data_IF_640102180704
#
_entry.id   IF_640102180704
#
_cell.length_a   1.000
_cell.length_b   1.000
_cell.length_c   1.000
_cell.angle_alpha   90.00
_cell.angle_beta   90.00
_cell.angle_gamma   90.00
#
_symmetry.space_group_name_H-M   'P 1'
#
loop_
_entity.id
_entity.type
_entity.pdbx_description
1 polymer ?
#
# COMPACT_ATOMS: atom_id res chain seq x y z
N UNK A 1 -16.32 3.80 -7.20
CA UNK A 1 -16.43 2.56 -5.98
C UNK A 1 -15.70 3.16 -4.85
N UNK A 2 -16.01 2.41 -3.76
CA UNK A 2 -14.84 3.35 -2.48
C UNK A 2 -14.69 1.70 -1.33
N UNK A 3 -13.56 1.50 -0.77
CA UNK A 3 -13.34 0.86 0.25
C UNK A 3 -13.58 1.50 1.38
N UNK A 4 -14.55 0.66 2.64
CA UNK A 4 -14.94 1.52 3.45
C UNK A 4 -14.73 0.38 4.98
N UNK A 5 -14.19 1.39 5.80
CA UNK A 5 -14.19 0.65 6.89
C UNK A 5 -14.99 1.60 8.21
N UNK A 6 -15.84 0.41 8.94
CA UNK A 6 -16.64 0.89 9.98
C UNK A 6 -16.30 0.94 11.17
N UNK A 7 -15.90 1.65 12.01
CA UNK A 7 -15.35 2.24 13.10
C UNK A 7 -15.83 1.72 13.98
N UNK A 8 -15.95 1.43 15.55
CA UNK A 8 -16.40 1.31 16.61
C UNK A 8 -15.26 2.76 17.22
N UNK A 9 -15.82 3.83 17.48
CA UNK A 9 -14.83 5.22 17.98
C UNK A 9 -13.85 5.35 16.81
N UNK A 10 -12.22 5.45 17.21
CA UNK A 10 -11.21 5.95 16.31
C UNK A 10 -10.42 4.99 16.24
N UNK A 11 -10.25 3.67 16.63
CA UNK A 11 -9.62 2.15 16.73
C UNK A 11 -10.03 1.06 16.67
N UNK A 12 -11.54 0.42 16.62
CA UNK A 12 -11.54 -0.51 16.42
C UNK A 12 -12.85 -0.60 15.20
N UNK A 13 -12.15 -1.71 14.08
CA UNK A 13 -12.59 -1.87 13.00
C UNK A 13 -13.55 -3.03 13.45
N UNK A 14 -14.99 -2.61 12.84
CA UNK A 14 -16.51 -3.29 13.02
C UNK A 14 -16.36 -4.05 11.81
N UNK A 15 -15.85 -3.62 10.96
CA UNK A 15 -16.59 -4.31 9.54
C UNK A 15 -15.76 -3.30 8.27
N UNK A 16 -15.50 -4.01 7.12
CA UNK A 16 -14.53 -3.51 5.96
C UNK A 16 -15.08 -4.04 4.57
N UNK A 17 -15.19 -3.46 3.51
CA UNK A 17 -15.48 -3.68 2.31
C UNK A 17 -15.48 -2.98 1.42
N UNK A 18 -16.27 -3.33 0.20
CA UNK A 18 -16.25 -2.34 -1.16
C UNK A 18 -18.08 -1.82 -1.11
N UNK A 19 -17.87 -0.79 -1.40
CA UNK A 19 -19.34 -0.23 -1.71
C UNK A 19 -19.62 0.48 -3.09
N UNK A 20 -20.03 0.56 -4.06
CA UNK A 20 -20.70 1.34 -4.94
C UNK A 20 -21.52 2.29 -5.16
N UNK A 21 -21.37 2.78 -5.62
CA UNK A 21 -22.07 4.47 -5.90
C UNK A 21 -23.25 3.98 -6.59
N UNK A 22 -24.44 4.70 -6.50
CA UNK A 22 -25.77 4.50 -7.11
C UNK A 22 -26.45 5.22 -7.21
N UNK A 23 -26.18 6.13 -8.78
CA UNK A 23 -26.63 7.05 -9.19
C UNK A 23 -27.95 7.53 -9.29
N UNK A 24 -28.83 6.63 -9.22
CA UNK A 24 -30.39 6.84 -8.76
C UNK A 24 -30.87 6.76 -7.23
N UNK A 25 -30.18 6.38 -6.12
CA UNK A 25 -30.76 6.75 -5.36
C UNK A 25 -29.70 8.21 -4.65
N UNK A 26 -28.53 8.02 -5.10
CA UNK A 26 -27.59 8.92 -4.61
C UNK A 26 -26.63 8.36 -3.29
N UNK A 27 -26.54 7.45 -3.03
CA UNK A 27 -25.83 6.56 -1.87
C UNK A 27 -24.86 5.89 -2.24
N UNK A 28 -23.82 5.73 -1.42
CA UNK A 28 -22.96 4.19 -1.64
C UNK A 28 -23.67 3.00 -1.44
N UNK A 29 -23.83 1.78 -1.98
CA UNK A 29 -24.45 0.61 -1.72
C UNK A 29 -23.36 -0.46 -1.52
N UNK A 30 -23.54 -0.63 -0.47
CA UNK A 30 -22.09 -2.33 -0.13
C UNK A 30 -22.62 -3.72 -1.00
N UNK A 31 -21.64 -3.70 -1.17
CA UNK A 31 -21.48 -4.93 -2.66
C UNK A 31 -21.12 -5.92 -2.00
N UNK A 32 -20.15 -5.71 -1.28
CA UNK A 32 -18.71 -7.07 -0.36
C UNK A 32 -18.86 -6.50 0.84
N UNK A 33 -18.63 -7.75 1.98
CA UNK A 33 -17.63 -7.42 3.17
C UNK A 33 -16.19 -8.25 2.85
N UNK A 34 -15.28 -7.90 3.43
CA UNK A 34 -13.96 -8.16 3.40
C UNK A 34 -14.07 -8.65 5.15
N UNK A 35 -12.61 -9.80 5.23
CA UNK A 35 -12.49 -9.74 6.15
C UNK A 35 -11.28 -9.01 7.35
N UNK A 36 -11.81 -8.71 8.29
CA UNK A 36 -10.87 -7.48 9.22
C UNK A 36 -9.58 -7.64 8.83
N UNK A 37 -9.44 -8.45 8.97
CA UNK A 37 -7.95 -9.23 9.27
C UNK A 37 -6.87 -9.06 7.59
N UNK A 38 -7.74 -8.65 6.44
CA UNK A 38 -7.38 -8.64 5.33
C UNK A 38 -5.97 -8.03 5.15
N UNK A 39 -4.88 -8.70 4.67
CA UNK A 39 -4.04 -7.71 4.66
C UNK A 39 -4.02 -7.09 3.30
N UNK A 40 -4.96 -7.18 2.15
CA UNK A 40 -4.67 -6.95 1.06
C UNK A 40 -6.09 -5.97 0.82
N UNK A 41 -6.49 -5.51 2.59
CA UNK A 41 -7.59 -4.56 2.20
C UNK A 41 -6.61 -2.60 2.08
N UNK A 42 -7.13 -1.85 1.13
CA UNK A 42 -6.31 -0.85 0.53
C UNK A 42 -6.95 0.48 1.63
N UNK A 43 -6.92 0.17 3.24
CA UNK A 43 -7.49 0.64 4.03
C UNK A 43 -6.86 2.58 3.64
N UNK A 44 -7.72 3.73 3.12
CA UNK A 44 -7.13 4.95 3.75
C UNK A 44 -6.89 5.24 2.05
N UNK A 45 -6.44 4.51 0.96
CA UNK A 45 -5.83 4.31 -0.38
C UNK A 45 -6.61 5.24 -1.01
N UNK A 46 -6.13 5.89 -1.65
CA UNK A 46 -7.37 7.11 -3.02
C UNK A 46 -6.70 5.83 -4.40
N UNK A 47 -7.39 5.39 -4.72
CA UNK A 47 -7.20 4.67 -6.17
C UNK A 47 -7.02 5.17 -7.24
N UNK A 48 -6.33 5.14 -8.10
CA UNK A 48 -5.97 5.48 -9.42
C UNK A 48 -6.13 4.58 -10.99
N UNK A 49 -5.90 4.80 -11.99
CA UNK A 49 -5.78 3.80 -12.92
C UNK A 49 -4.45 4.28 -13.65
N UNK A 50 -3.71 3.33 -13.99
CA UNK A 50 -2.20 3.37 -14.78
C UNK A 50 -2.33 2.00 -15.67
N UNK A 51 -1.50 2.35 -16.68
CA UNK A 51 -1.31 1.13 -17.45
C UNK A 51 0.09 0.59 -17.60
N UNK A 52 0.63 -0.39 -16.91
CA UNK A 52 1.66 -1.20 -16.56
C UNK A 52 1.57 -2.06 -17.61
N UNK A 53 2.67 -2.10 -18.51
CA UNK A 53 2.97 -3.37 -19.19
C UNK A 53 1.81 -3.81 -20.36
N UNK A 54 1.18 -2.63 -20.99
CA UNK A 54 -0.22 -2.87 -21.83
C UNK A 54 -1.26 -3.27 -21.20
N UNK A 55 -1.14 -3.68 -19.82
CA UNK A 55 -2.58 -3.86 -18.82
C UNK A 55 -2.90 -2.84 -17.66
N UNK A 56 -4.07 -2.21 -17.93
CA UNK A 56 -4.63 -1.18 -16.93
C UNK A 56 -4.90 -1.63 -15.88
N UNK A 57 -4.31 -1.05 -14.40
CA UNK A 57 -4.50 -1.86 -13.25
C UNK A 57 -5.38 -0.36 -12.52
N UNK A 58 -6.15 -0.45 -11.33
CA UNK A 58 -6.36 0.32 -10.21
C UNK A 58 -5.16 -0.17 -9.41
N UNK A 59 -4.15 0.86 -9.17
CA UNK A 59 -3.13 1.03 -7.92
C UNK A 59 -3.72 1.50 -7.00
N UNK A 60 -3.61 1.59 -5.91
CA UNK A 60 -4.12 1.64 -4.30
C UNK A 60 -2.23 2.19 -3.91
N UNK A 61 -2.33 3.66 -3.28
CA UNK A 61 -1.37 4.13 -2.66
C UNK A 61 -1.64 4.79 -1.58
N UNK A 62 -0.95 4.55 -0.43
CA UNK A 62 -0.93 5.34 1.17
C UNK A 62 0.28 5.12 1.74
N UNK A 63 1.01 6.23 1.18
CA UNK A 63 1.23 6.33 0.45
C UNK A 63 1.62 5.95 -0.72
N UNK A 64 2.50 5.13 -0.59
CA UNK A 64 3.36 4.10 -1.70
C UNK A 64 2.25 3.38 -2.88
N UNK A 65 2.02 3.38 -3.99
CA UNK A 65 1.53 3.17 -5.00
C UNK A 65 1.81 1.07 -5.15
N UNK A 66 1.86 0.21 -3.92
CA UNK A 66 2.22 -0.78 -3.57
C UNK A 66 1.51 -2.19 -3.73
N UNK A 67 0.18 -1.40 -3.97
CA UNK A 67 -0.72 -2.90 -4.19
C UNK A 67 -1.54 -2.49 -5.72
N UNK A 68 -2.00 -3.67 -6.17
CA UNK A 68 -2.78 -2.91 -7.39
C UNK A 68 -3.46 -4.85 -7.75
N UNK A 69 -4.47 -3.76 -8.39
CA UNK A 69 -5.55 -4.96 -9.08
C UNK A 69 -5.84 -4.59 -10.68
N UNK A 70 -5.96 -5.61 -11.70
CA UNK A 70 -6.23 -4.89 -12.61
C UNK A 70 -8.15 -4.13 -12.95
N UNK A 71 -8.02 -3.71 -13.29
CA UNK A 71 -9.09 -2.37 -13.98
C UNK A 71 -10.08 -2.56 -13.94
N UNK A 72 -10.64 -3.83 -13.52
CA UNK A 72 -11.76 -4.59 -13.39
C UNK A 72 -13.08 -4.71 -12.14
N UNK A 73 -13.91 -3.85 -12.50
CA UNK A 73 -15.10 -3.74 -11.25
C UNK A 73 -15.19 -4.74 -9.90
N UNK A 74 -15.12 -5.88 -11.13
CA UNK A 74 -15.44 -7.29 -10.54
C UNK A 74 -14.32 -8.01 -9.37
N UNK A 75 -13.24 -7.56 -10.39
CA UNK A 75 -12.05 -7.73 -9.28
C UNK A 75 -12.00 -7.20 -7.62
N UNK A 76 -12.41 -5.80 -8.06
CA UNK A 76 -12.26 -5.12 -6.29
C UNK A 76 -12.58 -5.78 -5.09
N UNK A 77 -13.52 -6.88 -5.29
CA UNK A 77 -14.07 -7.70 -4.24
C UNK A 77 -13.57 -9.06 -4.00
N UNK A 78 -12.58 -9.25 -4.97
CA UNK A 78 -11.56 -10.47 -5.14
C UNK A 78 -10.32 -10.33 -4.24
N UNK A 79 -9.84 -10.45 -3.13
CA UNK A 79 -8.69 -10.20 -2.73
C UNK A 79 -7.61 -11.09 -3.27
N UNK A 80 -8.04 -12.09 -3.63
CA UNK A 80 -6.73 -12.87 -4.03
C UNK A 80 -6.49 -12.64 -5.69
N UNK A 81 -6.98 -11.93 -6.35
CA UNK A 81 -6.83 -10.83 -7.22
C UNK A 81 -5.87 -9.49 -7.00
N UNK A 82 -5.46 -9.24 -5.80
CA UNK A 82 -4.69 -8.64 -6.06
C UNK A 82 -3.52 -8.72 -5.60
N UNK A 83 -2.56 -7.65 -6.27
CA UNK A 83 -1.07 -7.70 -6.07
C UNK A 83 -0.44 -7.01 -5.58
N UNK A 84 0.53 -7.33 -4.53
CA UNK A 84 1.32 -6.29 -3.38
C UNK A 84 2.99 -6.39 -4.27
N UNK A 85 3.47 -5.26 -4.52
CA UNK A 85 5.03 -5.16 -4.48
C UNK A 85 5.59 -5.56 -3.56
N UNK A 86 6.46 -6.48 -3.27
CA UNK A 86 6.32 -7.26 -1.90
C UNK A 86 8.09 -8.34 -2.14
N UNK A 87 9.13 -8.39 -0.99
CA UNK A 87 9.88 -9.20 -1.67
C UNK A 87 9.37 -10.46 -0.65
N UNK A 88 8.08 -10.54 0.02
CA UNK A 88 7.50 -11.66 0.20
C UNK A 88 7.46 -13.21 -0.68
N UNK A 89 7.64 -13.99 -0.49
CA UNK A 89 7.48 -15.33 -1.57
C UNK A 89 5.73 -15.38 -1.86
N UNK A 90 5.49 -15.72 -3.04
CA UNK A 90 3.93 -15.30 -3.49
C UNK A 90 3.05 -16.58 -2.05
N UNK A 91 1.94 -15.43 -2.16
CA UNK A 91 1.15 -16.63 -1.21
C UNK A 91 1.43 -16.60 -0.13
N UNK A 92 2.75 -15.48 0.69
CA UNK A 92 2.73 -15.73 1.68
C UNK A 92 2.37 -14.43 2.45
N UNK A 93 1.98 -14.32 3.83
CA UNK A 93 2.35 -12.92 4.41
C UNK A 93 3.45 -12.89 5.31
N UNK A 94 3.55 -11.53 5.83
CA UNK A 94 4.48 -10.84 7.01
C UNK A 94 3.86 -12.18 8.11
N UNK A 95 5.42 -12.29 8.62
CA UNK A 95 5.16 -13.67 9.68
C UNK A 95 7.02 -12.98 10.56
N UNK A 96 7.00 -11.77 11.07
CA UNK A 96 7.83 -10.83 11.47
C UNK A 96 9.51 -11.70 11.29
N UNK A 97 10.44 -12.09 12.21
CA UNK A 97 11.48 -12.67 10.93
C UNK A 97 11.21 -14.11 10.97
N UNK A 98 10.28 -14.82 10.65
CA UNK A 98 10.18 -15.90 10.12
C UNK A 98 9.26 -15.49 8.69
N UNK A 99 9.43 -14.60 8.54
CA UNK A 99 8.80 -14.31 6.71
C UNK A 99 9.77 -14.81 5.77
N UNK A 100 8.77 -15.62 4.97
CA UNK A 100 9.33 -16.31 3.66
C UNK A 100 9.89 -14.95 2.66
N UNK A 101 11.03 -14.53 2.29
CA UNK A 101 11.74 -13.81 1.90
C UNK A 101 12.16 -14.15 0.75
N UNK A 102 12.18 -14.03 -0.98
CA UNK A 102 11.97 -14.23 -2.35
C UNK A 102 13.78 -13.46 -2.12
N UNK A 103 14.67 -14.60 -2.55
CA UNK A 103 16.01 -13.57 -3.10
C UNK A 103 16.51 -14.59 -4.06
N UNK A 104 17.54 -13.60 -4.86
CA UNK A 104 17.98 -14.31 -6.25
C UNK A 104 19.54 -15.24 -5.76
N UNK A 105 20.01 -15.50 -6.76
CA UNK A 105 20.89 -16.64 -6.61
C UNK A 105 22.02 -15.65 -5.84
N UNK A 106 22.22 -14.77 -5.84
CA UNK A 106 23.26 -14.06 -5.51
C UNK A 106 23.31 -13.38 -3.66
N UNK A 107 21.77 -14.02 -3.48
CA UNK A 107 21.29 -13.78 -2.21
C UNK A 107 20.75 -12.18 -1.98
N UNK A 108 20.22 -11.41 -3.04
CA UNK A 108 19.75 -10.18 -3.08
C UNK A 108 18.10 -10.33 -2.83
N UNK A 109 17.61 -9.77 -2.08
CA UNK A 109 15.75 -9.55 -2.00
C UNK A 109 15.45 -9.34 -3.39
N UNK A 110 14.79 -10.12 -3.82
CA UNK A 110 13.53 -9.92 -5.20
C UNK A 110 12.09 -9.44 -4.89
N UNK A 111 12.40 -7.97 -5.56
CA UNK A 111 11.15 -7.31 -5.26
C UNK A 111 9.98 -7.21 -6.44
N UNK A 112 8.77 -7.93 -6.56
CA UNK A 112 7.71 -7.95 -7.22
C UNK A 112 6.43 -7.83 -7.34
N UNK A 113 5.68 -7.73 -8.63
CA UNK A 113 4.65 -7.93 -8.01
C UNK A 113 3.99 -9.35 -7.91
N UNK A 114 3.38 -9.64 -6.52
CA UNK A 114 2.60 -11.11 -6.35
C UNK A 114 1.31 -10.97 -6.07
N UNK A 115 0.95 -11.92 -6.81
CA UNK A 115 -0.77 -12.39 -6.59
C UNK A 115 -1.59 -12.87 -5.23
N UNK A 116 -1.72 -12.42 -4.44
CA UNK A 116 -2.26 -12.91 -3.35
C UNK A 116 -1.10 -12.58 -2.07
N UNK A 117 -0.59 -11.65 -2.46
CA UNK A 117 0.97 -11.42 -1.66
C UNK A 117 0.46 -10.10 -1.05
N UNK A 118 0.63 -9.60 0.35
CA UNK A 118 0.65 -8.18 0.90
C UNK A 118 1.78 -7.38 0.82
N UNK A 119 1.89 -6.43 0.41
CA UNK A 119 3.24 -5.18 0.56
C UNK A 119 3.51 -5.21 1.67
N UNK A 120 5.04 -4.95 2.28
CA UNK A 120 5.07 -4.64 3.50
C UNK A 120 4.70 -3.44 3.74
N UNK A 121 4.38 -3.01 5.23
CA UNK A 121 3.92 -1.68 5.30
C UNK A 121 5.60 -1.65 5.79
N UNK A 122 5.57 0.02 6.27
CA UNK A 122 6.61 0.33 6.75
C UNK A 122 7.12 -0.03 8.50
N UNK A 123 6.48 -0.66 9.44
CA UNK A 123 7.26 -1.07 10.53
C UNK A 123 7.48 -2.58 10.18
N UNK A 124 6.82 -3.22 9.45
CA UNK A 124 7.34 -4.47 9.55
C UNK A 124 8.91 -4.42 8.37
N UNK A 125 9.00 -3.55 7.36
CA UNK A 125 9.83 -3.07 6.86
C UNK A 125 11.14 -3.01 8.11
N UNK A 126 11.41 -2.18 9.07
CA UNK A 126 12.03 -1.46 10.26
C UNK A 126 12.01 -3.05 10.99
N UNK A 127 11.10 -3.50 10.97
CA UNK A 127 10.99 -5.05 11.99
C UNK A 127 12.34 -5.80 11.45
N UNK A 128 12.08 -6.10 9.69
CA UNK A 128 12.98 -6.79 8.81
C UNK A 128 14.76 -6.50 9.14
N UNK A 129 14.78 -4.91 8.92
CA UNK A 129 16.03 -4.20 9.07
C UNK A 129 16.61 -4.25 10.45
N UNK A 130 15.97 -4.41 11.90
CA UNK A 130 16.58 -4.86 12.51
C UNK A 130 17.27 -5.98 12.85
N UNK A 131 16.23 -7.08 12.08
CA UNK A 131 16.56 -8.71 12.36
C UNK A 131 17.72 -9.05 11.33
N UNK A 132 18.12 -7.78 10.59
CA UNK A 132 18.92 -7.82 9.80
C UNK A 132 19.13 -8.68 8.52
N UNK A 133 17.61 -8.81 8.06
CA UNK A 133 16.83 -9.51 7.00
C UNK A 133 16.66 -9.01 6.06
N UNK A 134 16.72 -7.38 6.09
CA UNK A 134 16.38 -6.91 4.92
C UNK A 134 17.43 -5.35 4.93
N UNK A 135 17.69 -5.04 4.47
CA UNK A 135 18.89 -3.81 4.35
C UNK A 135 18.01 -2.37 3.63
N UNK A 136 18.65 -1.40 4.67
CA UNK A 136 17.90 -0.09 4.65
C UNK A 136 18.05 0.35 3.29
N UNK A 137 19.06 -0.02 2.57
CA UNK A 137 18.93 0.40 1.08
C UNK A 137 18.35 -0.43 0.01
N UNK A 138 17.37 -1.29 0.48
CA UNK A 138 17.16 -2.55 -0.76
C UNK A 138 15.76 -2.64 -0.83
N UNK A 139 14.87 -1.29 0.35
CA UNK A 139 13.96 -0.85 0.26
C UNK A 139 13.46 -0.43 -0.90
N UNK A 140 12.77 -0.59 -1.74
CA UNK A 140 12.10 0.96 -3.26
C UNK A 140 11.32 2.18 -2.51
N UNK A 141 10.95 1.75 -1.08
CA UNK A 141 9.92 2.28 -1.05
C UNK A 141 10.81 3.43 0.45
N UNK A 142 11.54 4.09 -0.06
CA UNK A 142 12.15 4.94 0.65
C UNK A 142 12.34 6.20 0.66
N UNK A 143 11.87 7.19 1.50
CA UNK A 143 12.14 8.65 0.91
C UNK A 143 13.22 9.24 2.01
N UNK A 144 13.79 10.29 1.86
CA UNK A 144 14.89 11.04 2.61
C UNK A 144 14.37 12.47 1.83
N UNK A 145 14.67 13.01 3.26
CA UNK A 145 14.83 14.72 3.28
C UNK A 145 15.94 14.96 1.87
N UNK A 146 15.74 15.70 1.30
CA UNK A 146 16.86 16.20 -0.06
C UNK A 146 17.80 16.99 -0.03
N UNK A 147 17.32 17.88 1.25
CA UNK A 147 18.56 18.94 1.43
C UNK A 147 19.54 18.09 3.15
N UNK A 148 18.35 17.59 3.51
CA UNK A 148 19.86 17.02 4.89
C UNK A 148 20.18 15.44 4.60
N UNK A 149 19.53 14.78 3.75
CA UNK A 149 19.67 13.05 4.13
C UNK A 149 18.64 12.54 5.39
N UNK A 150 18.15 13.17 5.98
CA UNK A 150 17.03 12.80 6.99
C UNK A 150 15.95 11.62 6.33
N UNK A 151 15.80 10.62 6.52
CA UNK A 151 15.14 9.21 6.64
C UNK A 151 13.56 9.98 6.93
N UNK A 152 12.51 10.22 6.37
CA UNK A 152 11.38 10.53 6.62
C UNK A 152 10.76 9.42 7.11
N UNK A 153 9.65 9.78 7.63
CA UNK A 153 9.20 8.56 8.14
C UNK A 153 7.51 8.51 7.77
N UNK A 154 7.39 8.07 6.78
CA UNK A 154 5.81 8.82 5.84
C UNK A 154 4.72 8.11 6.32
N UNK A 155 3.78 8.30 6.86
CA UNK A 155 2.37 8.17 7.77
C UNK A 155 1.66 8.32 6.02
N UNK A 156 -0.04 8.73 6.47
CA UNK A 156 -0.75 9.09 5.59
C UNK A 156 -0.57 9.96 4.01
N UNK A 157 -0.81 9.19 3.45
CA UNK A 157 -0.74 10.24 1.88
C UNK A 157 -1.36 9.77 0.72
N UNK A 158 -1.10 10.45 -0.46
CA UNK A 158 -1.90 10.22 -1.49
C UNK A 158 -0.67 10.25 -2.78
N UNK A 159 -1.01 9.32 -3.86
CA UNK A 159 0.26 9.13 -4.87
C UNK A 159 -0.62 9.00 -6.16
N UNK A 160 -0.39 9.95 -7.52
CA UNK A 160 -0.75 10.06 -8.59
C UNK A 160 -0.17 9.70 -9.71
N UNK A 161 -0.02 9.47 -10.81
CA UNK A 161 0.87 9.39 -11.86
C UNK A 161 0.82 10.75 -12.98
N UNK A 162 1.60 11.31 -12.90
CA UNK A 162 1.60 13.18 -13.18
C UNK A 162 2.42 12.90 -15.01
N UNK A 163 1.40 12.86 -15.97
CA UNK A 163 1.43 12.75 -17.28
C UNK A 163 2.65 13.64 -17.60
N UNK A 164 2.56 15.08 -17.19
CA UNK A 164 3.09 16.07 -17.70
C UNK A 164 5.05 15.79 -17.27
N UNK A 165 4.73 15.15 -15.91
CA UNK A 165 6.56 15.39 -15.54
C UNK A 165 6.66 13.65 -15.79
N UNK A 166 5.94 12.85 -16.41
CA UNK A 166 6.01 11.27 -16.72
C UNK A 166 6.61 10.63 -15.14
N UNK A 167 6.33 10.51 -14.77
CA UNK A 167 6.53 10.22 -12.73
C UNK A 167 5.02 10.49 -11.94
N UNK A 168 5.69 9.65 -11.14
CA UNK A 168 4.46 9.66 -9.59
C UNK A 168 4.67 10.31 -8.80
N UNK A 169 3.74 11.31 -8.94
CA UNK A 169 3.96 12.45 -7.46
C UNK A 169 3.05 11.73 -5.79
N UNK A 170 4.08 12.04 -5.28
CA UNK A 170 3.37 11.65 -3.87
C UNK A 170 3.62 12.57 -3.08
N UNK A 171 2.18 12.76 -2.20
CA UNK A 171 2.05 13.93 -1.26
C UNK A 171 1.46 13.37 0.41
N UNK A 172 2.88 13.32 1.36
CA UNK A 172 2.63 12.82 2.49
C UNK A 172 2.71 13.41 3.63
N UNK A 173 2.74 12.84 4.57
CA UNK A 173 2.95 13.62 5.76
C UNK A 173 3.74 12.85 7.19
N UNK A 174 4.99 13.30 7.62
CA UNK A 174 5.85 12.84 8.43
C UNK A 174 5.11 12.23 9.83
N UNK A 175 5.47 11.32 10.45
CA UNK A 175 4.81 10.81 11.70
C UNK A 175 5.40 11.15 12.76
N UNK A 176 7.10 11.50 12.73
CA UNK A 176 7.88 12.33 13.82
C UNK A 176 8.32 13.43 13.70
N UNK A 177 8.04 14.01 13.14
CA UNK A 177 8.48 15.28 12.97
C UNK A 177 8.65 15.78 13.94
N UNK A 178 9.75 16.80 14.62
CA UNK A 178 10.28 17.21 15.73
C UNK A 178 9.47 18.64 16.41
N UNK A 179 8.75 19.08 15.55
CA UNK A 179 7.71 19.92 15.74
C UNK A 179 6.13 19.55 15.95
N UNK A 180 5.62 18.73 14.95
CA UNK A 180 4.36 17.45 15.30
C UNK A 180 3.84 16.98 15.01
N UNK A 181 3.47 15.74 15.42
CA UNK A 181 3.15 14.48 15.68
C UNK A 181 2.40 14.36 13.92
N UNK A 182 2.01 15.16 13.52
CA UNK A 182 1.39 15.12 12.00
C UNK A 182 1.37 16.42 11.09
N UNK A 183 3.12 17.36 12.09
CA UNK A 183 3.00 18.78 10.94
C UNK A 183 3.82 19.20 9.54
N UNK A 184 4.54 17.93 9.38
CA UNK A 184 5.28 18.39 8.13
C UNK A 184 4.72 17.63 6.59
N UNK A 185 4.81 18.07 5.73
CA UNK A 185 3.88 17.60 4.58
C UNK A 185 4.72 17.32 3.52
N UNK A 186 5.39 16.99 2.94
CA UNK A 186 6.74 16.64 2.02
C UNK A 186 5.41 16.19 0.86
N UNK A 187 6.37 16.84 -0.30
CA UNK A 187 6.04 16.83 -2.18
C UNK A 187 7.33 16.05 -2.80
#
# INVERSE_FOLDING_TARGET
FAHFTRLRDLGEPLEQGLALWNDHEQVFEKVSSLALDNPMHAHGAAPFKFVDGGVEYFYFGNPYPNMRVRARLELLSQPEQFEGYTPLVSGTSFQGTNSALQRDDDGKLVWAWRANTPPLNPDQQRELVKAGLLKRGDSPFRVADADTGREIMEHHGSVTWNEYRQKFVMIFGDTFAEESLLGEIYL
#
